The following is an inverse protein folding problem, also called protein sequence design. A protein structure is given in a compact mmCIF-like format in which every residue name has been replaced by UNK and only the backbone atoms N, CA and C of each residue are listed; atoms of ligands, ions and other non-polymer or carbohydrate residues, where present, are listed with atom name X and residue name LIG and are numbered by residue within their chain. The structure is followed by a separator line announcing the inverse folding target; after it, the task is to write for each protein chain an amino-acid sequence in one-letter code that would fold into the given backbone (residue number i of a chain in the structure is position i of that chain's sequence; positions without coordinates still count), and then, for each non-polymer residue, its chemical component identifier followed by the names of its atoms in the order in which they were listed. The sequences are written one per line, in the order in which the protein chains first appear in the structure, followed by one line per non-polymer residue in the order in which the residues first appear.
data_IF_574361291532
#
_entry.id   IF_574361291532
#
_cell.length_a   1.000
_cell.length_b   1.000
_cell.length_c   1.000
_cell.angle_alpha   90.00
_cell.angle_beta   90.00
_cell.angle_gamma   90.00
#
_symmetry.space_group_name_H-M   'P 1'
#
loop_
_entity.id
_entity.type
_entity.pdbx_description
1 polymer ?
#
# COMPACT_ATOMS: atom_id res chain seq x y z
N UNK A 1 26.36 22.69 3.63
CA UNK A 1 26.80 21.67 3.29
C UNK A 1 26.23 20.13 3.38
N UNK A 2 25.30 20.02 4.84
CA UNK A 2 24.88 18.54 4.66
C UNK A 2 23.27 18.49 3.85
N UNK A 3 22.77 19.66 3.56
CA UNK A 3 21.31 19.67 2.52
C UNK A 3 21.46 18.86 1.39
N UNK A 4 22.59 19.37 0.92
CA UNK A 4 22.74 19.26 -0.38
C UNK A 4 23.60 17.71 -0.24
N UNK A 5 23.99 17.35 0.11
CA UNK A 5 24.27 15.73 0.02
C UNK A 5 22.81 14.75 0.00
N UNK A 6 21.86 15.33 1.31
CA UNK A 6 20.90 14.77 1.40
C UNK A 6 19.91 14.35 0.04
N UNK A 7 19.46 16.01 -0.34
CA UNK A 7 18.74 15.72 -1.65
C UNK A 7 19.34 15.07 -2.81
N UNK A 8 20.77 14.97 -2.85
CA UNK A 8 21.44 14.18 -3.85
C UNK A 8 20.78 12.74 -3.82
N UNK A 9 21.22 11.69 -2.49
CA UNK A 9 21.38 10.51 -2.36
C UNK A 9 19.74 10.48 -2.11
N UNK A 10 18.73 11.29 -2.16
CA UNK A 10 17.26 10.88 -1.97
C UNK A 10 17.05 10.75 -3.62
N UNK A 11 17.30 11.45 -4.24
CA UNK A 11 17.34 11.50 -6.25
C UNK A 11 18.01 10.18 -6.58
N UNK A 12 19.19 9.58 -6.28
CA UNK A 12 19.44 8.13 -6.59
C UNK A 12 18.79 7.51 -5.83
N UNK A 13 18.13 6.97 -4.53
CA UNK A 13 17.40 6.38 -4.37
C UNK A 13 15.90 6.67 -5.22
N UNK A 14 15.61 7.28 -5.75
CA UNK A 14 13.94 7.26 -6.29
C UNK A 14 14.30 6.70 -7.75
N UNK A 15 15.73 7.13 -8.92
CA UNK A 15 15.79 6.66 -10.10
C UNK A 15 15.85 5.69 -9.81
N UNK A 16 16.52 4.68 -8.71
CA UNK A 16 16.79 3.23 -8.82
C UNK A 16 15.87 2.58 -8.78
N UNK A 17 14.79 3.21 -7.60
CA UNK A 17 13.42 2.31 -7.48
C UNK A 17 12.50 2.71 -9.01
N UNK A 18 12.51 3.70 -9.56
CA UNK A 18 11.67 3.69 -10.38
C UNK A 18 12.03 2.95 -11.66
N UNK A 19 13.63 2.70 -12.10
CA UNK A 19 14.54 2.13 -12.66
C UNK A 19 13.84 0.71 -12.95
N UNK A 20 13.42 0.19 -11.43
CA UNK A 20 13.01 -0.85 -11.62
C UNK A 20 11.40 -1.65 -11.95
N UNK A 21 10.51 -0.02 -11.87
CA UNK A 21 9.35 0.05 -12.52
C UNK A 21 9.42 0.27 -13.93
N UNK A 22 10.75 0.46 -14.61
CA UNK A 22 10.89 0.50 -16.23
C UNK A 22 10.46 1.95 -16.61
N UNK A 23 9.86 3.12 -15.36
CA UNK A 23 10.13 4.28 -15.80
C UNK A 23 11.55 5.06 -15.60
N UNK A 24 10.50 6.21 -16.07
CA UNK A 24 12.24 7.44 -16.36
C UNK A 24 11.07 9.02 -15.92
N UNK A 25 11.52 9.30 -14.72
CA UNK A 25 11.09 10.45 -14.23
C UNK A 25 11.51 11.97 -14.83
N UNK A 26 10.54 12.71 -15.45
CA UNK A 26 10.32 14.10 -15.93
C UNK A 26 10.66 15.02 -14.91
N UNK A 27 9.65 14.81 -14.07
CA UNK A 27 9.46 15.64 -12.91
C UNK A 27 9.10 15.05 -11.62
N UNK A 28 9.53 15.60 -10.42
CA UNK A 28 9.17 14.67 -8.84
C UNK A 28 8.60 15.72 -8.15
N UNK A 29 7.25 15.68 -7.81
CA UNK A 29 6.91 16.76 -6.28
C UNK A 29 6.61 15.83 -5.07
N UNK A 30 7.05 16.33 -4.19
CA UNK A 30 7.29 16.04 -2.70
C UNK A 30 5.82 16.40 -2.43
N UNK A 31 4.81 15.20 -2.13
CA UNK A 31 3.47 15.43 -0.97
C UNK A 31 3.83 14.82 0.50
N UNK A 32 4.44 15.19 1.55
CA UNK A 32 4.96 14.35 2.49
C UNK A 32 5.80 13.78 2.45
N UNK A 33 5.15 12.34 2.84
CA UNK A 33 5.50 11.01 2.51
C UNK A 33 5.38 10.19 1.07
N UNK A 34 4.58 10.85 0.11
CA UNK A 34 4.32 10.61 -1.24
C UNK A 34 5.00 11.66 -2.20
N UNK A 35 5.92 10.27 -2.90
CA UNK A 35 6.19 11.50 -4.19
C UNK A 35 5.51 11.12 -5.47
N UNK A 36 5.16 12.20 -5.72
CA UNK A 36 4.21 12.84 -7.12
C UNK A 36 5.29 12.40 -8.53
N UNK A 37 5.27 11.13 -9.74
CA UNK A 37 6.01 10.32 -10.36
C UNK A 37 5.49 11.23 -11.57
N UNK A 38 6.13 12.75 -12.24
CA UNK A 38 5.61 12.52 -13.61
C UNK A 38 6.25 12.21 -14.49
N UNK A 39 5.80 10.86 -15.42
CA UNK A 39 6.44 10.05 -16.80
C UNK A 39 6.08 10.40 -18.17
N UNK A 40 6.68 9.88 -19.36
CA UNK A 40 5.80 9.44 -20.39
C UNK A 40 4.72 8.87 -20.68
N UNK A 41 5.00 7.73 -19.46
CA UNK A 41 3.70 6.77 -19.36
C UNK A 41 2.53 6.92 -18.81
N UNK A 42 2.63 8.86 -18.17
CA UNK A 42 1.23 9.01 -16.55
C UNK A 42 2.14 9.50 -15.39
N UNK A 43 0.96 9.86 -14.89
CA UNK A 43 1.35 10.35 -13.30
C UNK A 43 0.91 9.04 -12.50
N UNK A 44 2.46 8.81 -11.46
CA UNK A 44 2.18 7.82 -10.23
C UNK A 44 2.45 8.46 -9.08
N UNK A 45 2.26 7.83 -8.07
CA UNK A 45 2.34 7.81 -6.71
C UNK A 45 3.42 6.87 -6.15
N UNK A 46 4.65 7.63 -5.31
CA UNK A 46 5.25 6.59 -4.96
C UNK A 46 5.47 6.93 -3.86
N UNK A 47 5.37 5.56 -2.81
CA UNK A 47 5.32 5.50 -1.26
C UNK A 47 6.39 5.11 -0.79
N UNK A 48 6.62 5.18 0.41
CA UNK A 48 8.07 4.96 1.50
C UNK A 48 7.19 4.57 2.68
N UNK A 49 7.05 3.21 2.97
CA UNK A 49 7.07 2.36 4.42
C UNK A 49 8.46 1.47 4.66
N UNK A 50 8.44 1.30 5.89
CA UNK A 50 9.73 0.42 6.58
C UNK A 50 8.98 -1.22 6.46
N UNK A 51 10.72 -1.21 6.25
CA UNK A 51 10.79 -2.78 5.89
C UNK A 51 9.76 -3.81 6.07
N UNK A 52 9.59 -3.87 7.61
CA UNK A 52 8.96 -4.33 8.83
C UNK A 52 7.46 -4.24 8.79
N UNK A 53 6.62 -3.32 8.23
CA UNK A 53 5.56 -2.89 7.84
C UNK A 53 5.42 -3.24 6.49
N UNK A 54 6.18 -2.98 5.64
CA UNK A 54 6.00 -3.60 3.97
C UNK A 54 6.05 -4.85 3.58
N UNK A 55 6.71 -5.84 4.25
CA UNK A 55 6.54 -7.39 4.10
C UNK A 55 5.16 -7.71 4.25
N UNK A 56 4.89 -7.61 5.13
CA UNK A 56 3.18 -7.68 5.51
C UNK A 56 1.98 -7.07 4.75
N UNK A 57 2.28 -5.81 4.51
CA UNK A 57 1.60 -4.70 3.49
C UNK A 57 1.28 -5.85 2.13
N UNK A 58 2.48 -6.27 1.74
CA UNK A 58 2.51 -6.78 0.24
C UNK A 58 1.43 -8.02 0.33
N UNK A 59 1.87 -8.74 0.94
CA UNK A 59 0.96 -10.11 1.66
C UNK A 59 -0.24 -9.89 1.61
N UNK A 60 -0.56 -9.15 2.38
CA UNK A 60 -2.24 -8.97 2.44
C UNK A 60 -2.75 -8.43 1.67
N UNK A 61 -2.04 -7.77 0.68
CA UNK A 61 -2.12 -6.87 -0.64
C UNK A 61 -2.33 -8.48 -1.79
N UNK A 62 -1.97 -9.11 -2.09
CA UNK A 62 -1.51 -10.46 -2.86
C UNK A 62 -2.65 -10.99 -2.59
N UNK A 63 -2.69 -11.45 -1.25
CA UNK A 63 -4.06 -12.45 -0.67
C UNK A 63 -5.50 -11.85 -0.95
N UNK A 64 -5.18 -10.47 -0.88
CA UNK A 64 -6.91 -9.66 -1.56
C UNK A 64 -6.91 -10.24 -3.32
N UNK A 65 -5.98 -9.61 -3.69
CA UNK A 65 -5.70 -9.74 -5.18
C UNK A 65 -6.34 -11.60 -5.65
N UNK A 66 -5.49 -12.01 -4.92
CA UNK A 66 -6.17 -13.57 -5.09
C UNK A 66 -7.12 -13.97 -4.98
N UNK A 67 -8.06 -13.64 -4.00
CA UNK A 67 -9.74 -13.37 -3.95
C UNK A 67 -10.38 -12.38 -4.33
N UNK A 68 -9.70 -12.31 -5.22
CA UNK A 68 -10.93 -11.40 -6.45
C UNK A 68 -11.29 -9.93 -5.76
N UNK A 69 -10.20 -9.08 -4.69
CA UNK A 69 -11.01 -7.99 -4.30
C UNK A 69 -10.02 -6.78 -5.18
N UNK A 70 -10.42 -6.59 -6.08
CA UNK A 70 -9.89 -5.62 -7.07
C UNK A 70 -10.20 -4.07 -6.63
N UNK A 71 -11.52 -4.00 -5.57
CA UNK A 71 -11.47 -2.88 -5.57
C UNK A 71 -10.60 -1.44 -3.88
N UNK A 72 -9.37 -1.76 -4.42
CA UNK A 72 -8.47 -1.32 -3.71
C UNK A 72 -7.06 -0.47 -4.41
N UNK A 73 -7.00 0.65 -4.30
CA UNK A 73 -5.78 1.40 -5.15
C UNK A 73 -4.53 0.22 -5.81
N UNK A 74 -4.35 0.25 -7.02
CA UNK A 74 -3.98 -0.50 -7.48
C UNK A 74 -2.36 -0.25 -7.00
N UNK A 75 -1.64 -1.48 -6.87
CA UNK A 75 0.22 -1.45 -6.71
C UNK A 75 0.28 -2.05 -7.98
N UNK A 76 1.08 -1.43 -8.69
CA UNK A 76 1.40 -1.39 -9.96
C UNK A 76 3.26 -2.72 -9.54
N UNK A 77 3.12 -3.62 -10.26
CA UNK A 77 4.41 -4.41 -9.99
C UNK A 77 5.84 -3.70 -10.59
N UNK A 78 6.65 -4.07 -10.28
CA UNK A 78 7.94 -4.06 -11.04
C UNK A 78 7.98 -4.53 -12.80
N UNK A 79 9.26 -4.60 -13.38
CA UNK A 79 9.67 -5.39 -14.43
C UNK A 79 9.48 -6.85 -14.60
N UNK A 80 9.93 -7.01 -13.09
CA UNK A 80 10.00 -8.00 -12.54
C UNK A 80 9.15 -9.00 -11.65
N UNK A 81 8.24 -8.07 -11.66
CA UNK A 81 6.86 -9.20 -11.18
C UNK A 81 6.54 -8.83 -9.55
N UNK A 82 7.54 -8.21 -9.15
CA UNK A 82 7.58 -8.14 -7.13
C UNK A 82 6.87 -6.49 -6.93
N UNK A 83 6.05 -6.68 -6.29
CA UNK A 83 5.00 -5.52 -5.76
C UNK A 83 5.40 -4.20 -4.96
N UNK A 84 6.92 -4.25 -4.94
CA UNK A 84 7.89 -3.48 -4.39
C UNK A 84 9.38 -3.67 -4.71
N UNK A 85 10.21 -2.68 -3.95
CA UNK A 85 11.49 -2.56 -4.47
C UNK A 85 12.45 -2.03 -2.78
N UNK A 86 12.94 -2.80 -2.62
CA UNK A 86 13.52 -2.58 -1.38
C UNK A 86 14.85 -1.84 -1.55
N UNK A 87 14.64 -0.79 -0.93
CA UNK A 87 16.28 0.22 -0.84
C UNK A 87 16.52 0.34 0.78
N UNK A 88 17.79 0.38 0.94
CA UNK A 88 18.11 0.48 2.62
C UNK A 88 17.40 -0.02 3.99
N UNK A 89 16.72 0.88 4.09
CA UNK A 89 15.39 0.00 5.67
C UNK A 89 13.98 0.18 4.86
N UNK A 90 13.88 0.87 3.89
CA UNK A 90 12.37 0.94 2.97
C UNK A 90 11.92 0.11 2.29
N UNK A 91 10.63 -0.41 2.39
CA UNK A 91 9.95 -0.85 0.68
C UNK A 91 9.14 0.26 0.12
N UNK A 92 9.45 0.54 -1.37
CA UNK A 92 8.91 1.22 -1.96
C UNK A 92 7.85 0.87 -2.95
N UNK A 93 7.03 1.14 -2.94
CA UNK A 93 5.19 0.46 -4.04
C UNK A 93 5.35 1.73 -4.77
N UNK A 94 4.38 1.41 -5.94
CA UNK A 94 4.24 2.03 -7.07
C UNK A 94 2.80 1.97 -7.00
N UNK A 95 2.07 3.04 -6.73
CA UNK A 95 -0.09 3.36 -7.43
C UNK A 95 -0.08 4.59 -8.34
N UNK A 96 -1.17 4.41 -9.02
CA UNK A 96 -1.49 5.14 -10.17
C UNK A 96 -1.86 6.72 -8.71
N UNK A 97 -1.58 7.99 -9.57
CA UNK A 97 -2.08 8.95 -8.90
C UNK A 97 -3.50 9.35 -8.84
N UNK A 98 -3.93 9.67 -8.12
CA UNK A 98 -5.31 9.78 -7.85
C UNK A 98 -5.50 11.56 -7.58
N UNK A 99 -6.53 11.54 -8.90
CA UNK A 99 -6.74 13.19 -8.57
C UNK A 99 -8.07 13.66 -7.20
N UNK A 100 -7.66 14.22 -6.79
CA UNK A 100 -8.89 14.72 -5.51
C UNK A 100 -10.09 15.03 -6.48
N UNK A 101 -10.65 14.55 -7.31
CA UNK A 101 -12.19 14.97 -8.09
C UNK A 101 -12.97 14.76 -7.12
N UNK A 102 -13.70 15.82 -6.69
CA UNK A 102 -15.23 16.08 -5.57
C UNK A 102 -15.98 16.04 -6.51
N UNK A 103 -16.50 14.48 -7.18
CA UNK A 103 -17.19 13.99 -8.07
C UNK A 103 -18.39 13.77 -7.34
N UNK A 104 -18.63 13.12 -6.71
CA UNK A 104 -19.44 12.47 -6.10
C UNK A 104 -20.90 13.25 -4.59
N UNK A 105 -21.83 13.15 -4.86
CA UNK A 105 -22.81 14.14 -3.37
C UNK A 105 -22.32 13.52 -2.26
N UNK A 106 -22.24 14.54 -1.56
CA UNK A 106 -21.56 13.80 -0.21
C UNK A 106 -22.64 12.40 1.01
N UNK A 107 -23.67 12.56 0.62
CA UNK A 107 -24.50 11.49 1.54
C UNK A 107 -24.10 10.30 0.88
N UNK A 108 -24.03 10.17 -0.48
CA UNK A 108 -23.32 8.83 -1.13
C UNK A 108 -22.15 8.05 -1.41
N UNK A 109 -21.26 8.86 -0.47
CA UNK A 109 -19.90 8.69 -0.27
C UNK A 109 -19.80 8.00 0.30
N UNK A 110 -20.44 8.00 1.91
CA UNK A 110 -20.47 7.15 3.04
C UNK A 110 -21.03 6.00 3.00
N UNK A 111 -22.33 5.55 2.30
CA UNK A 111 -23.42 4.71 1.94
C UNK A 111 -21.55 3.57 1.45
N UNK A 112 -21.20 3.94 0.03
CA UNK A 112 -20.18 3.91 -0.68
C UNK A 112 -18.89 2.93 0.33
N UNK A 113 -18.61 3.43 1.06
CA UNK A 113 -17.32 3.34 1.59
C UNK A 113 -17.99 2.17 2.88
N UNK A 114 -19.03 2.54 3.45
CA UNK A 114 -19.83 1.05 4.06
C UNK A 114 -20.06 -0.11 3.27
N UNK A 115 -19.95 0.02 2.48
CA UNK A 115 -20.73 -1.40 1.24
C UNK A 115 -19.10 -1.50 0.53
N UNK A 116 -17.97 -0.90 0.65
CA UNK A 116 -16.91 -1.56 0.25
C UNK A 116 -16.02 -1.96 1.88
N UNK A 117 -16.39 -1.15 2.70
CA UNK A 117 -15.88 -1.48 3.97
C UNK A 117 -15.95 -3.23 4.41
N UNK A 118 -17.50 -3.99 4.55
CA UNK A 118 -18.34 -4.79 4.60
C UNK A 118 -17.60 -5.87 3.62
N UNK A 119 -17.48 -5.70 2.20
CA UNK A 119 -16.56 -6.48 1.48
C UNK A 119 -15.81 -6.91 1.18
N UNK A 120 -14.74 -5.65 1.87
CA UNK A 120 -13.67 -6.14 2.43
C UNK A 120 -13.53 -6.96 3.99
N UNK A 121 -14.25 -6.89 4.62
CA UNK A 121 -14.46 -7.71 5.86
C UNK A 121 -14.53 -8.96 5.41
N UNK A 122 -16.01 -9.10 4.77
CA UNK A 122 -15.90 -10.50 4.10
C UNK A 122 -14.86 -11.56 3.98
N UNK A 123 -14.54 -10.81 3.13
CA UNK A 123 -13.10 -11.46 2.03
C UNK A 123 -11.93 -11.97 3.22
N UNK A 124 -11.63 -10.87 4.02
CA UNK A 124 -10.17 -10.96 4.91
C UNK A 124 -10.91 -11.84 6.00
N UNK A 125 -12.04 -11.93 6.60
CA UNK A 125 -12.48 -12.32 7.53
C UNK A 125 -11.97 -13.42 7.40
N UNK A 126 -11.02 -13.96 8.61
CA UNK A 126 -10.43 -15.67 8.90
C UNK A 126 -11.48 -16.54 9.85
N UNK A 127 -11.69 -17.74 9.31
CA UNK A 127 -12.05 -18.66 10.32
C UNK A 127 -11.33 -19.27 11.33
N UNK A 128 -11.46 -18.93 12.70
CA UNK A 128 -11.27 -19.50 13.67
C UNK A 128 -11.40 -20.57 14.50
N UNK A 129 -10.81 -21.91 13.96
CA UNK A 129 -11.67 -23.03 14.79
C UNK A 129 -11.25 -22.83 16.19
N UNK A 130 -12.36 -22.74 16.56
CA UNK A 130 -12.62 -22.45 17.71
C UNK A 130 -12.31 -24.17 18.78
N UNK A 131 -11.44 -24.74 19.54
CA UNK A 131 -11.13 -25.97 20.41
C UNK A 131 -12.13 -25.58 21.72
N UNK A 132 -12.88 -26.91 22.18
CA UNK A 132 -13.43 -26.33 23.07
C UNK A 132 -13.30 -26.10 24.41
N UNK A 133 -11.92 -26.73 24.41
CA UNK A 133 -10.81 -26.79 25.29
C UNK A 133 -10.45 -25.05 26.16
N UNK A 134 -9.94 -24.83 24.49
CA UNK A 134 -9.97 -23.11 24.96
C UNK A 134 -10.58 -22.61 25.37
N UNK A 135 -11.89 -22.55 25.15
CA UNK A 135 -13.12 -21.98 25.47
C UNK A 135 -13.31 -22.24 27.07
N UNK A 136 -13.20 -23.08 27.55
CA UNK A 136 -13.41 -23.45 29.02
C UNK A 136 -11.95 -22.60 29.86
N UNK A 137 -10.95 -22.79 29.35
CA UNK A 137 -9.89 -22.10 29.90
C UNK A 137 -9.92 -20.76 29.86
N UNK A 138 -10.39 -20.50 28.86
CA UNK A 138 -10.61 -18.49 28.56
C UNK A 138 -11.95 -18.25 29.78
N UNK A 139 -13.07 -19.19 29.85
CA UNK A 139 -13.88 -18.62 30.81
C UNK A 139 -13.64 -18.59 32.29
N UNK A 140 -12.88 -19.99 32.85
CA UNK A 140 -12.22 -20.07 33.92
C UNK A 140 -11.43 -19.36 34.50
N UNK A 141 -10.42 -18.67 33.50
CA UNK A 141 -9.65 -17.44 33.55
C UNK A 141 -10.05 -15.71 33.84
N UNK A 142 -11.22 -15.98 33.66
CA UNK A 142 -11.86 -14.49 33.58
C UNK A 142 -13.11 -14.21 34.62
N UNK A 143 -13.04 -15.65 35.64
CA UNK A 143 -13.94 -15.96 36.79
C UNK A 143 -13.15 -15.52 38.35
N UNK A 144 -11.82 -15.38 38.21
CA UNK A 144 -10.84 -14.96 39.10
C UNK A 144 -10.84 -13.73 39.12
#
# INVERSE_FOLDING_TARGET
MQERSEWQMEKEEISYVLKQYGLTPRFIETFGKVRRIYTDRGVFALKKITVRDGGEFIRRMQYLYQRGFNRIVPVFPTIDGRYGVLYDKYLYYLMPWLPNELKEDHDERHKQMFRELARLHALSAQEVPVDREERTQFYERTMK
#
